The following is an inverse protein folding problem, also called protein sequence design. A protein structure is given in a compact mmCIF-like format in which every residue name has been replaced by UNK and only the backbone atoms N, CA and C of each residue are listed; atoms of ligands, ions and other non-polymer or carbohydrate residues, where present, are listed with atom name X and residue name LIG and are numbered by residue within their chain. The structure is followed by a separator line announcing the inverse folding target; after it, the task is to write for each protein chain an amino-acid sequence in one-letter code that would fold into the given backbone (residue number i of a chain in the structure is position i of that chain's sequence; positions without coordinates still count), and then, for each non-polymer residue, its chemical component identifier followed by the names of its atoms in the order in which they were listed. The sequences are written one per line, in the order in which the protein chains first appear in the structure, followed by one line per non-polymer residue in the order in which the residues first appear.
data_IF_213216233047
#
_entry.id   IF_213216233047
#
_cell.length_a   1.000
_cell.length_b   1.000
_cell.length_c   1.000
_cell.angle_alpha   90.00
_cell.angle_beta   90.00
_cell.angle_gamma   90.00
#
_symmetry.space_group_name_H-M   'P 1'
#
loop_
_entity.id
_entity.type
_entity.pdbx_description
1 polymer ?
#
# COMPACT_ATOMS: atom_id res chain seq x y z
N UNK A 1 -42.70 -5.34 -14.60
CA UNK A 1 -41.66 -5.83 -14.48
C UNK A 1 -41.01 -5.75 -15.85
N UNK A 2 -40.24 -4.95 -16.59
CA UNK A 2 -39.53 -4.77 -17.31
C UNK A 2 -38.40 -6.02 -17.93
N UNK A 3 -38.69 -6.65 -19.33
CA UNK A 3 -37.50 -7.21 -19.79
C UNK A 3 -37.04 -7.07 -21.20
N UNK A 4 -36.24 -6.26 -21.40
CA UNK A 4 -35.69 -5.31 -22.33
C UNK A 4 -35.35 -6.45 -23.39
N UNK A 5 -35.89 -5.96 -24.79
CA UNK A 5 -35.76 -7.24 -25.89
C UNK A 5 -34.14 -6.66 -26.75
N UNK A 6 -33.47 -7.92 -26.88
CA UNK A 6 -32.23 -7.43 -27.91
C UNK A 6 -32.99 -6.54 -29.08
N UNK A 7 -31.54 -5.63 -29.15
CA UNK A 7 -31.73 -4.82 -30.67
C UNK A 7 -29.96 -4.92 -31.24
N UNK A 8 -29.99 -5.49 -32.47
CA UNK A 8 -28.88 -5.31 -33.23
C UNK A 8 -27.77 -4.13 -32.81
N UNK A 9 -26.42 -4.85 -33.19
CA UNK A 9 -25.19 -4.45 -33.58
C UNK A 9 -25.29 -3.21 -34.51
N UNK A 10 -24.60 -2.62 -34.45
CA UNK A 10 -24.44 -1.40 -35.92
C UNK A 10 -22.54 -1.12 -35.42
N UNK A 11 -22.02 -2.09 -36.46
CA UNK A 11 -20.81 -1.86 -36.88
C UNK A 11 -20.79 -0.50 -37.58
N UNK A 12 -19.93 0.40 -36.92
CA UNK A 12 -19.39 1.94 -37.70
C UNK A 12 -17.84 1.87 -38.07
N UNK A 13 -17.53 1.14 -39.27
CA UNK A 13 -16.41 1.54 -39.64
C UNK A 13 -15.68 2.77 -39.25
N UNK A 14 -14.92 3.18 -39.24
CA UNK A 14 -14.59 4.23 -39.81
C UNK A 14 -12.87 5.55 -38.90
N UNK A 15 -11.96 5.96 -39.37
CA UNK A 15 -11.19 6.81 -38.75
C UNK A 15 -9.51 6.36 -38.64
N UNK A 16 -8.81 6.20 -38.73
CA UNK A 16 -7.16 6.42 -38.48
C UNK A 16 -7.64 8.16 -37.85
N UNK A 17 -7.24 8.91 -37.19
CA UNK A 17 -6.94 10.28 -36.98
C UNK A 17 -5.64 10.39 -35.48
N UNK A 18 -5.11 10.70 -35.90
CA UNK A 18 -3.95 11.37 -35.56
C UNK A 18 -3.67 11.95 -33.90
N UNK A 19 -1.93 11.63 -33.94
CA UNK A 19 -1.43 11.48 -32.21
C UNK A 19 -1.73 13.48 -32.51
N UNK A 20 -2.41 14.21 -31.79
CA UNK A 20 -1.69 15.65 -31.34
C UNK A 20 -0.76 15.51 -30.29
N UNK A 21 0.66 15.45 -30.19
CA UNK A 21 2.04 15.83 -29.04
C UNK A 21 1.33 17.39 -28.88
N UNK A 22 0.87 17.88 -27.86
CA UNK A 22 1.18 19.50 -27.79
C UNK A 22 2.03 19.40 -26.17
N UNK A 23 3.25 19.66 -26.55
CA UNK A 23 4.71 20.28 -25.69
C UNK A 23 4.07 21.73 -25.23
N UNK A 24 3.28 21.41 -24.07
CA UNK A 24 2.81 22.58 -23.12
C UNK A 24 4.56 23.33 -22.84
N UNK A 25 5.51 23.80 -23.27
CA UNK A 25 6.49 24.52 -22.17
C UNK A 25 5.65 25.70 -21.51
N UNK A 26 5.80 25.24 -20.08
CA UNK A 26 5.98 26.36 -19.54
C UNK A 26 7.41 27.11 -18.68
N UNK A 27 7.12 28.15 -19.26
CA UNK A 27 8.34 29.08 -19.11
C UNK A 27 7.55 30.08 -18.12
N UNK A 28 8.01 30.20 -16.25
CA UNK A 28 8.67 31.15 -15.38
C UNK A 28 7.30 32.27 -15.47
N UNK A 29 6.57 32.46 -14.11
CA UNK A 29 5.67 33.29 -13.51
C UNK A 29 5.91 33.23 -12.28
N UNK A 30 6.80 33.83 -11.24
CA UNK A 30 6.88 34.10 -9.91
C UNK A 30 5.54 35.19 -9.30
N UNK A 31 4.62 33.71 -9.59
CA UNK A 31 3.45 34.08 -8.59
C UNK A 31 3.19 33.97 -7.60
N UNK A 32 3.47 35.31 -6.74
CA UNK A 32 2.65 35.19 -5.26
C UNK A 32 1.11 34.22 -4.76
N UNK A 33 1.98 33.48 -4.39
CA UNK A 33 0.94 31.73 -3.97
C UNK A 33 -0.37 32.88 -3.07
N UNK A 34 -1.28 33.03 -3.82
CA UNK A 34 -2.62 33.13 -3.47
C UNK A 34 -3.13 32.00 -2.85
N UNK A 35 -2.87 31.94 -0.91
CA UNK A 35 -3.64 31.43 -0.16
C UNK A 35 -5.11 31.08 -0.23
N UNK A 36 -5.89 30.18 -1.25
CA UNK A 36 -7.23 29.79 -1.10
C UNK A 36 -7.56 29.24 0.06
N UNK A 37 -7.76 30.46 1.00
CA UNK A 37 -8.56 29.54 2.39
C UNK A 37 -9.42 28.74 2.07
N UNK A 38 -9.54 27.18 1.29
CA UNK A 38 -10.67 26.25 0.98
C UNK A 38 -10.00 25.18 0.50
N UNK A 39 -8.48 25.58 0.20
CA UNK A 39 -7.47 23.99 -0.02
C UNK A 39 -7.37 23.24 1.69
N UNK A 40 -8.10 21.85 1.23
CA UNK A 40 -7.56 21.23 2.67
C UNK A 40 -6.17 21.34 2.69
N UNK A 41 -5.30 21.78 4.06
CA UNK A 41 -4.06 22.05 4.25
C UNK A 41 -3.55 20.41 3.69
N UNK A 42 -2.35 20.64 2.52
CA UNK A 42 -1.83 19.79 1.62
C UNK A 42 -1.09 18.99 2.78
N UNK A 43 -1.54 17.35 2.64
CA UNK A 43 -1.02 16.31 3.01
C UNK A 43 0.81 16.83 3.71
N UNK A 44 1.28 16.43 5.30
CA UNK A 44 2.77 16.89 5.21
C UNK A 44 3.29 15.53 4.03
N UNK A 45 4.67 16.56 3.91
CA UNK A 45 5.59 15.68 3.11
C UNK A 45 5.72 14.20 3.27
N UNK A 46 5.34 13.09 2.09
CA UNK A 46 6.09 11.76 2.37
C UNK A 46 4.99 11.43 3.40
N UNK A 47 3.26 11.70 3.65
CA UNK A 47 2.59 11.17 3.36
C UNK A 47 1.41 10.25 3.11
N UNK A 48 1.35 10.11 1.50
CA UNK A 48 0.68 9.79 0.74
C UNK A 48 0.67 8.38 0.54
N UNK A 49 -0.30 8.05 0.03
CA UNK A 49 -0.36 6.23 -0.34
C UNK A 49 0.66 5.44 -1.13
N UNK A 50 1.61 6.50 -1.83
CA UNK A 50 2.62 5.92 -2.59
C UNK A 50 3.64 5.66 -1.03
N UNK A 51 4.35 6.70 -0.50
CA UNK A 51 4.49 6.47 0.30
C UNK A 51 4.06 5.40 1.84
N UNK A 52 3.55 4.94 1.91
CA UNK A 52 3.03 4.08 2.69
C UNK A 52 3.41 2.72 2.17
N UNK A 53 2.58 2.51 0.79
CA UNK A 53 3.19 1.72 0.13
C UNK A 53 4.91 0.87 -0.11
N UNK A 54 5.63 2.37 -0.28
CA UNK A 54 7.01 2.10 0.01
C UNK A 54 7.48 1.46 1.31
N UNK A 55 6.88 1.78 2.02
CA UNK A 55 7.43 1.95 3.99
C UNK A 55 7.22 0.37 3.84
N UNK A 56 5.65 -0.03 3.51
CA UNK A 56 4.80 -1.33 3.79
C UNK A 56 6.13 -2.22 2.85
N UNK A 57 6.46 -2.30 1.70
CA UNK A 57 6.73 -3.05 0.62
C UNK A 57 8.44 -3.08 1.43
N UNK A 58 9.18 -2.20 2.54
CA UNK A 58 10.55 -2.39 3.09
C UNK A 58 9.89 -3.62 3.92
N UNK A 59 9.34 -2.99 4.95
CA UNK A 59 9.16 -3.84 6.22
C UNK A 59 8.54 -5.40 5.32
N UNK A 60 7.84 -5.60 4.72
CA UNK A 60 7.62 -6.92 4.23
C UNK A 60 8.96 -7.80 3.16
N UNK A 61 9.63 -6.71 2.89
CA UNK A 61 11.39 -7.85 2.24
C UNK A 61 11.92 -7.61 3.55
N UNK A 62 12.17 -6.77 4.53
CA UNK A 62 13.15 -7.40 5.61
C UNK A 62 12.20 -8.30 6.74
N UNK A 63 11.34 -8.57 6.65
CA UNK A 63 10.19 -9.97 6.93
C UNK A 63 10.82 -11.18 6.42
N UNK A 64 10.54 -11.16 4.72
CA UNK A 64 11.17 -12.43 4.57
C UNK A 64 12.84 -13.06 4.62
N UNK A 65 13.23 -11.26 4.48
CA UNK A 65 14.90 -11.66 4.63
C UNK A 65 14.98 -12.61 6.23
N UNK A 66 14.20 -12.11 7.44
CA UNK A 66 14.61 -12.38 8.88
C UNK A 66 13.66 -13.87 8.53
N UNK A 67 12.79 -14.03 7.95
CA UNK A 67 12.14 -15.94 7.80
C UNK A 67 13.07 -16.76 7.10
N UNK A 68 13.78 -16.00 5.91
CA UNK A 68 14.93 -17.14 5.80
C UNK A 68 15.82 -17.45 6.17
N UNK A 69 16.42 -16.82 7.26
CA UNK A 69 17.31 -16.73 8.33
C UNK A 69 17.16 -17.04 9.71
N UNK A 70 15.98 -17.41 9.88
CA UNK A 70 15.07 -18.19 10.94
C UNK A 70 14.21 -19.28 10.81
N UNK A 71 14.63 -20.19 10.75
CA UNK A 71 13.95 -21.37 9.49
C UNK A 71 12.72 -22.40 10.46
N UNK A 72 13.05 -21.78 11.65
CA UNK A 72 12.15 -22.13 12.95
C UNK A 72 11.16 -21.33 12.68
N UNK A 73 10.98 -20.01 12.98
CA UNK A 73 10.47 -19.09 12.68
C UNK A 73 9.12 -18.98 11.55
N UNK A 74 10.07 -19.02 10.31
CA UNK A 74 9.24 -19.27 8.89
C UNK A 74 8.61 -20.73 8.78
N UNK A 75 8.80 -21.63 9.34
CA UNK A 75 8.14 -22.91 9.63
C UNK A 75 6.35 -22.89 10.67
N UNK A 76 7.12 -21.94 11.52
CA UNK A 76 5.82 -22.06 12.50
C UNK A 76 4.53 -20.54 11.82
N UNK A 77 5.47 -19.90 11.21
CA UNK A 77 3.98 -18.78 10.38
C UNK A 77 3.91 -19.67 9.07
N UNK A 78 4.26 -20.55 8.67
CA UNK A 78 3.88 -21.50 7.92
C UNK A 78 2.97 -22.58 7.78
N UNK A 79 3.18 -22.80 9.37
CA UNK A 79 2.02 -23.79 9.80
C UNK A 79 0.57 -23.86 9.95
N UNK A 80 0.88 -22.20 10.29
CA UNK A 80 -1.06 -21.18 10.22
C UNK A 80 -1.75 -21.20 9.06
N UNK A 81 -0.87 -21.71 7.97
CA UNK A 81 -1.93 -21.83 6.49
C UNK A 81 -2.43 -22.84 7.07
N UNK A 82 -3.91 -22.43 6.65
CA UNK A 82 -5.35 -23.12 6.46
C UNK A 82 -5.68 -23.55 7.64
N UNK A 83 -5.44 -23.02 8.75
CA UNK A 83 -6.03 -22.69 9.96
C UNK A 83 -7.36 -21.77 9.94
N UNK A 84 -8.35 -22.19 11.19
CA UNK A 84 -9.16 -21.05 11.02
C UNK A 84 -8.86 -19.65 11.44
N UNK A 85 -9.55 -19.15 11.15
CA UNK A 85 -9.12 -17.56 11.43
C UNK A 85 -9.12 -16.84 12.71
N UNK A 86 -10.09 -18.06 13.70
CA UNK A 86 -10.66 -17.13 14.66
C UNK A 86 -9.73 -17.36 16.16
N UNK A 87 -8.38 -18.70 15.88
CA UNK A 87 -7.03 -19.05 16.46
C UNK A 87 -5.49 -17.96 16.42
N UNK A 88 -5.64 -17.66 15.26
CA UNK A 88 -4.66 -16.98 14.53
C UNK A 88 -3.66 -16.06 16.10
N UNK A 89 -4.47 -15.45 16.43
CA UNK A 89 -4.63 -14.58 17.24
C UNK A 89 -3.58 -14.54 18.84
N UNK A 90 -4.37 -15.76 18.90
CA UNK A 90 -4.24 -16.11 19.96
C UNK A 90 -2.60 -16.77 20.41
N UNK A 91 -3.07 -17.96 19.17
CA UNK A 91 -1.33 -18.35 18.75
C UNK A 91 -0.42 -17.59 18.39
N UNK A 92 -0.37 -16.65 17.99
CA UNK A 92 0.59 -15.45 17.86
C UNK A 92 0.93 -14.84 18.92
N UNK A 93 0.35 -14.69 19.49
CA UNK A 93 0.55 -13.73 20.92
C UNK A 93 0.96 -15.20 21.89
N UNK A 94 0.75 -16.16 22.01
CA UNK A 94 1.77 -17.27 23.15
C UNK A 94 2.93 -17.36 21.76
N UNK A 95 2.90 -17.57 20.83
CA UNK A 95 4.28 -17.58 20.33
C UNK A 95 5.60 -16.80 20.19
N UNK A 96 4.96 -15.31 20.70
CA UNK A 96 5.96 -13.66 20.83
C UNK A 96 5.75 -14.12 22.25
N UNK A 97 5.03 -14.57 23.49
CA UNK A 97 5.67 -15.20 24.83
C UNK A 97 6.76 -15.89 24.98
N UNK A 98 6.36 -16.49 24.23
CA UNK A 98 7.56 -18.09 24.48
C UNK A 98 8.72 -17.35 23.48
N UNK A 99 8.50 -16.98 23.02
CA UNK A 99 9.77 -16.52 22.26
C UNK A 99 10.01 -14.75 22.15
N UNK A 100 10.54 -14.15 23.62
CA UNK A 100 10.75 -12.84 23.48
C UNK A 100 11.96 -12.27 22.41
N UNK A 101 12.78 -12.56 21.85
CA UNK A 101 13.47 -12.31 20.89
C UNK A 101 13.37 -12.47 19.71
N UNK A 102 12.49 -13.44 19.27
CA UNK A 102 11.65 -13.16 17.91
C UNK A 102 10.70 -11.99 18.00
N UNK A 103 9.94 -11.85 19.25
CA UNK A 103 9.15 -10.76 19.35
C UNK A 103 9.55 -9.33 18.80
N UNK A 104 10.77 -9.04 19.79
CA UNK A 104 11.86 -7.92 20.16
C UNK A 104 12.05 -7.69 17.96
N UNK A 105 12.40 -8.71 17.43
CA UNK A 105 13.36 -8.97 16.23
C UNK A 105 11.84 -8.11 15.30
N UNK A 106 11.05 -8.97 15.25
CA UNK A 106 9.68 -8.53 14.54
C UNK A 106 9.25 -7.31 14.74
N UNK A 107 8.43 -6.50 16.32
CA UNK A 107 8.94 -5.16 16.36
C UNK A 107 9.77 -4.49 15.54
N UNK A 108 10.89 -4.93 15.95
CA UNK A 108 12.13 -4.07 15.07
C UNK A 108 11.78 -3.98 13.90
N UNK A 109 11.38 -5.18 13.14
CA UNK A 109 11.43 -4.90 11.57
C UNK A 109 10.18 -4.31 11.27
N UNK A 110 8.76 -3.95 12.21
CA UNK A 110 7.56 -3.10 11.99
C UNK A 110 7.98 -1.72 12.36
N UNK A 111 9.07 -1.17 13.24
CA UNK A 111 9.43 0.16 13.45
C UNK A 111 8.90 1.04 12.74
N UNK A 112 9.22 1.44 11.36
CA UNK A 112 9.29 2.25 9.94
C UNK A 112 7.67 2.55 9.56
N UNK A 113 6.75 1.23 10.19
CA UNK A 113 5.02 1.75 9.96
C UNK A 113 5.06 2.19 10.78
N UNK A 114 5.25 1.79 11.83
CA UNK A 114 5.01 3.11 13.45
C UNK A 114 5.33 4.47 13.37
N UNK A 115 6.64 4.45 13.09
CA UNK A 115 6.96 6.10 12.48
C UNK A 115 6.26 6.18 11.44
N UNK A 116 6.23 5.52 10.63
CA UNK A 116 5.25 6.66 9.44
C UNK A 116 3.77 7.00 9.61
N UNK A 117 3.38 6.25 10.68
CA UNK A 117 2.10 6.50 11.77
C UNK A 117 2.06 7.51 12.27
N UNK A 118 2.85 7.87 12.92
CA UNK A 118 3.30 8.79 14.42
C UNK A 118 3.23 10.13 13.21
N UNK A 119 4.17 10.42 12.81
CA UNK A 119 4.55 11.45 11.18
C UNK A 119 3.16 11.66 10.58
N UNK A 120 1.97 10.50 10.21
CA UNK A 120 1.35 10.77 8.84
C UNK A 120 -0.39 11.22 9.36
N UNK A 121 -0.30 10.51 10.82
CA UNK A 121 -1.53 10.45 11.32
C UNK A 121 -2.57 12.03 11.53
#
# INVERSE_FOLDING_TARGET
MLLLGCTSSRVVAGGLAAVAISTAMLLGGTGTAWADATDPAAPPPNCTAADLAGVSAGVAAATSAYLFTHPDVNDYFTSLKGQPREGIRDQLQQYMDANPAVHADLQGIRQPLTDFRNRCQ
#
